data_IF_746164436521
#
_entry.id   IF_746164436521
#
_cell.length_a   1.000
_cell.length_b   1.000
_cell.length_c   1.000
_cell.angle_alpha   90.00
_cell.angle_beta   90.00
_cell.angle_gamma   90.00
#
_symmetry.space_group_name_H-M   'P 1'
#
loop_
_entity.id
_entity.type
_entity.pdbx_description
1 polymer ?
#
# COMPACT_ATOMS: atom_id res chain seq x y z
N UNK A 1 -33.43 -27.24 39.52
CA UNK A 1 -32.97 -27.16 41.22
C UNK A 1 -32.93 -28.21 42.18
N UNK A 2 -32.45 -28.26 43.16
CA UNK A 2 -32.00 -29.63 43.33
C UNK A 2 -30.58 -30.11 43.18
N UNK A 3 -29.24 -30.51 43.63
CA UNK A 3 -28.98 -30.22 44.73
C UNK A 3 -27.18 -31.06 44.20
N UNK A 4 -26.34 -30.42 44.35
CA UNK A 4 -25.11 -30.61 45.57
C UNK A 4 -25.45 -31.46 47.08
N UNK A 5 -24.37 -32.08 47.69
CA UNK A 5 -23.06 -32.19 48.08
C UNK A 5 -22.52 -33.13 48.27
N UNK A 6 -21.04 -33.63 48.07
CA UNK A 6 -20.51 -34.73 49.01
C UNK A 6 -19.60 -35.45 48.63
N UNK A 7 -18.50 -35.69 49.12
CA UNK A 7 -17.63 -35.02 50.16
C UNK A 7 -16.09 -35.72 49.93
N UNK A 8 -14.99 -35.43 50.84
CA UNK A 8 -14.19 -36.17 51.50
C UNK A 8 -13.20 -36.91 50.82
N UNK A 9 -11.80 -36.01 51.13
CA UNK A 9 -10.74 -36.59 51.86
C UNK A 9 -10.27 -37.56 51.06
N UNK A 10 -8.55 -37.66 51.03
CA UNK A 10 -7.77 -37.99 52.34
C UNK A 10 -6.66 -37.72 51.56
N UNK A 11 -5.71 -37.21 52.95
CA UNK A 11 -4.32 -37.02 53.20
C UNK A 11 -3.28 -37.71 52.80
N UNK A 12 -1.75 -37.45 53.42
CA UNK A 12 -0.61 -38.25 53.65
C UNK A 12 -0.09 -38.36 52.64
N UNK A 13 1.02 -38.30 52.10
CA UNK A 13 2.54 -37.95 52.80
C UNK A 13 3.73 -39.09 52.02
N UNK A 14 4.80 -39.26 52.07
CA UNK A 14 5.66 -39.77 52.29
C UNK A 14 7.39 -38.88 51.31
N UNK A 15 8.12 -38.69 51.98
CA UNK A 15 9.54 -38.51 51.57
C UNK A 15 10.42 -39.66 51.37
N UNK A 16 11.24 -38.77 50.39
CA UNK A 16 12.44 -39.17 49.78
C UNK A 16 13.17 -40.27 49.26
N UNK A 17 13.87 -40.14 47.75
CA UNK A 17 15.38 -40.46 48.32
C UNK A 17 15.63 -40.33 46.53
N UNK A 18 17.32 -39.18 46.37
CA UNK A 18 17.79 -38.94 45.41
C UNK A 18 18.62 -40.56 45.13
N UNK A 19 18.61 -41.21 43.86
CA UNK A 19 19.47 -41.85 43.21
C UNK A 19 19.27 -41.39 42.21
N UNK A 20 20.63 -40.49 41.86
CA UNK A 20 21.38 -40.24 40.88
C UNK A 20 21.80 -41.73 39.52
N UNK A 21 21.12 -41.18 38.46
CA UNK A 21 21.22 -42.63 37.46
C UNK A 21 21.55 -41.52 36.57
N UNK A 22 22.75 -41.66 36.16
CA UNK A 22 23.26 -40.73 34.50
C UNK A 22 22.64 -42.24 33.44
N UNK A 23 21.74 -41.90 32.83
CA UNK A 23 21.43 -42.16 31.67
C UNK A 23 21.88 -41.27 30.19
N UNK A 24 22.80 -41.73 29.93
CA UNK A 24 23.49 -40.90 28.42
C UNK A 24 22.44 -40.98 27.83
N UNK A 25 20.91 -40.63 27.10
CA UNK A 25 20.47 -40.69 26.14
C UNK A 25 21.22 -40.10 25.14
N UNK A 26 21.16 -41.05 24.00
CA UNK A 26 21.60 -40.35 22.48
C UNK A 26 20.83 -40.05 21.98
N UNK A 27 20.96 -38.24 21.48
CA UNK A 27 19.79 -37.73 20.63
C UNK A 27 20.11 -37.95 19.97
N UNK A 28 19.66 -38.79 18.77
CA UNK A 28 19.41 -38.75 17.35
C UNK A 28 18.91 -37.38 16.89
N UNK A 29 20.54 -36.55 16.47
CA UNK A 29 19.94 -35.30 15.42
C UNK A 29 19.06 -35.88 14.51
N UNK A 30 17.99 -35.83 14.60
CA UNK A 30 17.37 -35.63 13.23
C UNK A 30 16.95 -34.58 12.64
N UNK A 31 17.96 -33.90 11.50
CA UNK A 31 17.60 -32.75 10.99
C UNK A 31 16.66 -32.95 9.77
N UNK A 32 15.21 -32.12 10.89
CA UNK A 32 13.95 -31.63 10.30
C UNK A 32 14.69 -30.40 9.68
N UNK A 33 14.58 -30.41 8.71
CA UNK A 33 14.47 -29.03 7.01
C UNK A 33 13.44 -28.49 7.87
N UNK A 34 13.68 -27.37 8.68
CA UNK A 34 12.79 -26.14 9.17
C UNK A 34 12.38 -25.59 8.15
N UNK A 35 12.65 -25.68 6.72
CA UNK A 35 12.29 -24.21 5.50
C UNK A 35 10.95 -24.79 5.11
N UNK A 36 10.57 -25.73 5.59
CA UNK A 36 8.73 -26.05 5.22
C UNK A 36 7.31 -25.83 6.51
N UNK A 37 7.98 -25.03 7.47
CA UNK A 37 7.10 -24.95 8.58
C UNK A 37 6.55 -23.38 8.27
N UNK A 38 5.36 -23.78 8.04
CA UNK A 38 3.98 -22.67 8.24
C UNK A 38 4.70 -21.57 9.18
N UNK A 39 4.74 -20.52 9.03
CA UNK A 39 5.12 -19.29 10.01
C UNK A 39 4.06 -19.32 11.36
N UNK A 40 4.58 -19.71 12.34
CA UNK A 40 3.90 -19.67 13.90
C UNK A 40 3.48 -18.20 14.17
N UNK A 41 3.02 -17.79 14.66
CA UNK A 41 2.61 -16.46 15.19
C UNK A 41 2.95 -16.88 16.55
N UNK A 42 4.07 -16.14 17.48
CA UNK A 42 4.52 -16.32 18.73
C UNK A 42 4.38 -14.66 19.56
N UNK A 43 4.25 -14.43 20.73
CA UNK A 43 3.87 -13.67 21.14
C UNK A 43 5.73 -12.65 21.83
N UNK A 44 6.76 -14.19 21.61
CA UNK A 44 8.02 -13.81 21.52
C UNK A 44 8.50 -13.04 20.55
N UNK A 45 9.04 -11.56 20.52
CA UNK A 45 9.87 -11.18 19.64
C UNK A 45 11.59 -11.33 19.40
N UNK A 46 11.60 -12.91 19.73
CA UNK A 46 12.82 -13.46 19.78
C UNK A 46 13.48 -13.31 18.77
N UNK A 47 14.99 -12.49 18.36
CA UNK A 47 15.06 -12.27 16.28
C UNK A 47 14.44 -10.90 15.68
N UNK A 48 13.94 -10.21 16.16
CA UNK A 48 13.04 -8.57 16.23
C UNK A 48 14.45 -7.99 16.18
N UNK A 49 14.81 -7.31 15.13
CA UNK A 49 15.76 -6.54 15.50
C UNK A 49 15.31 -4.74 16.00
N UNK A 50 15.77 -4.60 17.52
CA UNK A 50 15.10 -3.38 18.14
C UNK A 50 15.68 -1.97 17.15
N UNK A 51 15.09 -1.45 16.57
CA UNK A 51 14.85 -0.54 16.38
C UNK A 51 15.13 0.92 17.48
N UNK A 52 16.28 1.29 17.61
CA UNK A 52 16.17 2.46 18.32
C UNK A 52 15.93 3.35 17.97
N UNK A 53 15.15 4.63 18.34
CA UNK A 53 14.39 5.91 17.80
C UNK A 53 15.18 6.96 18.31
N UNK A 54 16.73 6.90 18.00
CA UNK A 54 17.24 8.25 18.53
C UNK A 54 17.89 9.32 18.00
N UNK A 55 17.26 9.40 17.30
CA UNK A 55 16.71 10.88 16.12
C UNK A 55 16.06 11.53 16.74
N UNK A 56 16.85 13.19 16.82
CA UNK A 56 15.92 13.70 17.47
C UNK A 56 14.53 14.73 16.48
N UNK A 57 13.56 14.49 16.63
CA UNK A 57 12.28 14.97 16.09
C UNK A 57 11.95 16.52 15.67
N UNK A 58 12.55 16.40 14.46
CA UNK A 58 12.37 18.31 13.82
C UNK A 58 12.09 17.94 12.50
N UNK A 59 11.71 18.88 11.92
CA UNK A 59 11.20 18.98 10.54
C UNK A 59 12.74 19.03 9.87
N UNK A 60 13.03 18.58 8.96
CA UNK A 60 14.22 18.31 8.00
C UNK A 60 14.00 19.75 7.47
N UNK A 61 12.84 19.75 7.19
CA UNK A 61 12.94 21.02 5.68
C UNK A 61 12.40 22.51 6.29
N UNK A 62 12.71 23.67 6.00
CA UNK A 62 11.90 24.61 6.27
C UNK A 62 9.91 24.88 6.07
N UNK A 63 9.84 25.45 6.62
CA UNK A 63 8.34 25.82 6.45
C UNK A 63 7.76 25.68 4.97
N UNK A 64 7.22 25.38 4.11
CA UNK A 64 6.96 25.62 3.01
C UNK A 64 5.68 26.60 2.63
N UNK A 65 6.29 27.58 1.60
CA UNK A 65 4.96 28.85 1.34
C UNK A 65 4.28 29.27 2.45
N UNK A 66 3.17 29.01 2.52
CA UNK A 66 2.46 30.23 3.20
C UNK A 66 2.19 29.15 4.47
N UNK A 67 2.72 27.80 4.54
CA UNK A 67 2.18 26.73 5.44
C UNK A 67 0.61 26.57 5.41
N UNK A 68 0.27 26.46 4.03
CA UNK A 68 -0.94 26.07 3.78
C UNK A 68 -1.12 24.56 3.46
N UNK A 69 -1.71 23.46 3.93
CA UNK A 69 -1.62 22.29 3.53
C UNK A 69 -1.45 21.77 1.81
N UNK A 70 -1.73 22.72 1.21
CA UNK A 70 -1.28 22.60 -0.64
C UNK A 70 0.54 23.06 -1.03
N UNK A 71 0.98 23.57 0.60
CA UNK A 71 2.73 23.77 -0.16
C UNK A 71 3.46 22.40 0.04
N UNK A 72 2.57 22.52 1.78
CA UNK A 72 3.18 20.67 2.23
C UNK A 72 2.90 19.41 1.11
N UNK A 73 1.61 19.67 0.72
CA UNK A 73 1.82 18.40 -0.78
C UNK A 73 2.29 18.98 -1.75
N UNK A 74 2.84 19.92 -2.34
CA UNK A 74 3.89 19.96 -3.44
C UNK A 74 5.45 19.80 -3.14
N UNK A 75 6.01 20.06 -1.88
CA UNK A 75 6.66 19.80 -1.50
C UNK A 75 6.99 17.93 -1.76
N UNK A 76 6.23 17.62 -0.98
CA UNK A 76 5.97 15.65 -1.78
C UNK A 76 5.76 15.33 -2.66
N UNK A 77 5.35 16.13 -3.71
CA UNK A 77 4.89 15.95 -5.09
C UNK A 77 4.77 17.12 -5.80
N UNK A 78 6.23 17.29 -6.39
CA UNK A 78 6.58 18.35 -7.46
C UNK A 78 6.54 18.32 -9.11
N UNK A 79 6.52 19.09 -9.28
CA UNK A 79 5.96 19.19 -11.04
C UNK A 79 6.82 18.64 -10.91
N UNK A 80 8.49 18.31 -10.85
CA UNK A 80 9.23 17.32 -12.07
C UNK A 80 8.52 15.71 -12.20
N UNK A 81 8.04 15.57 -10.88
CA UNK A 81 7.92 13.93 -10.42
C UNK A 81 6.27 14.14 -11.60
N UNK A 82 5.36 15.14 -11.55
CA UNK A 82 4.41 14.99 -11.88
C UNK A 82 4.79 14.69 -13.43
N UNK A 83 5.10 15.60 -14.20
CA UNK A 83 5.98 15.69 -15.31
C UNK A 83 6.22 14.35 -15.52
N UNK A 84 6.97 13.97 -15.26
CA UNK A 84 7.65 12.32 -15.47
C UNK A 84 6.04 11.15 -15.42
N UNK A 85 5.32 11.49 -14.86
CA UNK A 85 4.17 10.92 -14.62
C UNK A 85 3.44 10.82 -15.46
N UNK A 86 3.01 11.96 -16.44
CA UNK A 86 3.08 12.37 -17.47
C UNK A 86 3.22 11.84 -18.73
N UNK A 87 4.41 12.02 -18.67
CA UNK A 87 5.24 11.35 -19.85
C UNK A 87 5.28 9.65 -20.12
N UNK A 88 5.35 9.24 -18.92
CA UNK A 88 5.29 7.75 -19.02
C UNK A 88 3.62 6.90 -19.47
N UNK A 89 2.81 7.97 -18.69
CA UNK A 89 1.22 7.58 -18.59
C UNK A 89 0.77 7.95 -20.29
N UNK A 90 1.32 8.99 -20.71
CA UNK A 90 0.87 9.24 -22.22
C UNK A 90 1.98 8.13 -23.33
N UNK A 91 2.80 7.60 -22.65
CA UNK A 91 3.70 6.95 -23.35
C UNK A 91 3.45 5.48 -23.72
N UNK A 92 2.73 5.11 -22.57
CA UNK A 92 1.70 3.70 -22.12
C UNK A 92 0.16 3.87 -23.18
N UNK A 93 -0.22 4.76 -22.64
CA UNK A 93 -1.28 5.45 -23.75
C UNK A 93 -1.26 4.74 -24.99
N UNK A 94 -0.32 5.63 -25.58
CA UNK A 94 0.22 5.09 -26.91
C UNK A 94 0.67 3.67 -27.34
N UNK A 95 1.33 3.26 -26.71
CA UNK A 95 1.48 1.72 -26.67
C UNK A 95 0.14 0.94 -26.93
N UNK A 96 -0.73 1.41 -25.95
CA UNK A 96 -2.23 0.42 -25.83
C UNK A 96 -2.81 1.00 -26.82
N UNK A 97 -2.91 1.96 -27.91
CA UNK A 97 -3.87 2.43 -28.79
C UNK A 97 -3.11 1.50 -29.88
N UNK A 98 -2.00 1.17 -29.96
CA UNK A 98 -1.42 0.43 -30.79
C UNK A 98 -1.44 -0.81 -31.02
N UNK A 99 -1.44 -1.25 -29.69
CA UNK A 99 -1.42 -2.91 -29.67
C UNK A 99 -2.89 -3.43 -29.84
N UNK A 100 -4.08 -2.85 -29.47
CA UNK A 100 -5.20 -2.91 -29.00
C UNK A 100 -5.61 -3.01 -30.94
N UNK A 101 -6.26 -4.29 -31.48
CA UNK A 101 -7.45 -3.70 -32.79
C UNK A 101 -8.74 -3.19 -31.95
N UNK A 102 -8.72 -2.27 -31.28
CA UNK A 102 -9.79 -1.62 -31.11
C UNK A 102 -10.81 -1.21 -32.10
N UNK A 103 -12.38 -1.68 -31.75
CA UNK A 103 -13.50 -1.18 -32.56
C UNK A 103 -13.81 0.37 -32.81
N UNK A 104 -13.58 0.93 -33.85
CA UNK A 104 -14.27 2.59 -33.86
C UNK A 104 -14.59 3.19 -32.64
N UNK A 105 -15.60 2.90 -31.82
CA UNK A 105 -16.43 3.09 -30.74
C UNK A 105 -15.87 2.78 -29.42
N UNK A 106 -14.69 2.06 -29.42
CA UNK A 106 -13.93 2.23 -28.05
C UNK A 106 -13.41 3.39 -27.92
N UNK A 107 -13.60 3.73 -25.82
CA UNK A 107 -13.43 4.79 -25.22
C UNK A 107 -11.79 5.35 -25.44
N UNK A 108 -11.02 4.35 -26.17
CA UNK A 108 -9.16 4.95 -25.34
C UNK A 108 -9.23 5.77 -27.11
N UNK A 109 -10.10 5.34 -28.17
CA UNK A 109 -9.95 6.50 -29.34
C UNK A 109 -10.10 8.09 -28.73
N UNK A 110 -10.79 8.33 -27.68
CA UNK A 110 -10.70 9.84 -27.53
C UNK A 110 -9.78 10.21 -26.56
N UNK A 111 -8.77 9.14 -26.45
CA UNK A 111 -7.31 10.10 -25.76
C UNK A 111 -6.93 11.11 -25.93
N UNK A 112 -6.97 12.06 -25.21
CA UNK A 112 -6.10 12.96 -25.34
C UNK A 112 -4.79 13.38 -24.52
N UNK A 113 -3.73 14.08 -24.76
CA UNK A 113 -2.41 13.64 -23.87
C UNK A 113 -2.99 14.17 -23.01
N UNK A 114 -2.24 13.93 -21.44
CA UNK A 114 -1.90 14.41 -20.65
C UNK A 114 -1.27 15.31 -20.03
N UNK A 115 -1.75 16.34 -19.28
CA UNK A 115 -0.85 17.63 -18.97
C UNK A 115 -0.46 17.47 -17.81
N UNK A 116 -0.13 18.06 -16.93
CA UNK A 116 0.13 18.40 -15.51
C UNK A 116 -0.67 18.84 -14.69
N UNK A 117 -1.24 20.00 -14.96
CA UNK A 117 -2.74 20.46 -14.42
C UNK A 117 -3.66 19.75 -14.21
N UNK A 118 -3.93 18.86 -16.05
CA UNK A 118 -4.84 18.24 -15.72
C UNK A 118 -4.65 16.81 -14.52
N UNK A 119 -3.31 16.07 -14.78
CA UNK A 119 -3.14 15.01 -13.81
C UNK A 119 -3.42 15.90 -12.10
N UNK A 120 -2.88 16.80 -11.58
CA UNK A 120 -3.18 17.84 -10.82
C UNK A 120 -4.40 17.64 -10.22
N UNK A 121 -5.81 17.69 -11.15
CA UNK A 121 -7.12 17.70 -11.07
C UNK A 121 -7.59 16.23 -11.16
N UNK A 122 -7.06 15.56 -11.51
CA UNK A 122 -6.62 14.07 -11.37
C UNK A 122 -6.74 13.56 -10.14
N UNK A 123 -5.63 14.04 -9.83
CA UNK A 123 -4.96 13.69 -7.98
C UNK A 123 -5.86 14.03 -7.14
N UNK A 124 -6.28 15.35 -7.44
CA UNK A 124 -7.40 15.69 -6.30
C UNK A 124 -8.54 15.11 -6.07
N UNK A 125 -9.19 14.91 -7.36
CA UNK A 125 -10.26 14.04 -7.30
C UNK A 125 -10.70 12.74 -6.72
N UNK A 126 -9.39 12.03 -7.11
CA UNK A 126 -8.43 10.55 -6.51
C UNK A 126 -8.24 11.03 -5.27
N UNK A 127 -7.79 11.89 -4.82
CA UNK A 127 -7.45 12.21 -2.82
C UNK A 127 -8.85 11.86 -2.17
N UNK A 128 -9.97 12.80 -2.75
CA UNK A 128 -11.46 13.49 -2.72
C UNK A 128 -12.09 11.99 -2.38
N UNK A 129 -12.18 11.10 -2.95
CA UNK A 129 -12.58 9.67 -3.30
C UNK A 129 -11.60 8.87 -1.70
N UNK A 130 -10.81 9.10 -1.65
CA UNK A 130 -10.40 8.53 -0.32
C UNK A 130 -11.26 9.30 0.99
N UNK A 131 -11.93 10.65 1.09
CA UNK A 131 -12.51 11.22 1.81
C UNK A 131 -14.22 10.57 2.04
N UNK A 132 -14.50 10.79 0.94
CA UNK A 132 -15.89 10.43 0.89
C UNK A 132 -16.08 8.87 -0.14
N UNK A 133 -16.63 8.16 0.45
CA UNK A 133 -16.48 6.52 -0.08
C UNK A 133 -18.18 5.81 -0.25
N UNK A 134 -18.33 5.94 -1.34
CA UNK A 134 -19.09 5.17 -2.62
C UNK A 134 -18.80 4.29 -2.72
N UNK A 135 -20.11 2.69 -3.55
CA UNK A 135 -19.77 1.33 -3.74
C UNK A 135 -18.75 1.71 -4.96
N UNK A 136 -19.63 2.48 -5.89
CA UNK A 136 -19.01 2.41 -6.92
C UNK A 136 -17.87 3.42 -7.82
N UNK A 137 -16.93 3.41 -8.48
CA UNK A 137 -16.27 4.72 -8.69
C UNK A 137 -16.87 5.33 -9.60
N UNK A 138 -17.58 4.72 -10.34
CA UNK A 138 -18.69 5.81 -11.20
C UNK A 138 -19.78 6.37 -10.64
N UNK A 139 -20.58 6.12 -9.38
CA UNK A 139 -20.85 6.68 -8.96
C UNK A 139 -20.76 8.43 -8.41
N UNK A 140 -19.46 8.32 -8.29
CA UNK A 140 -19.05 10.44 -7.99
C UNK A 140 -19.30 10.85 -8.87
N UNK A 141 -20.15 10.15 -10.05
CA UNK A 141 -20.03 11.32 -11.26
C UNK A 141 -21.73 11.05 -11.28
N UNK A 142 -22.72 10.45 -10.31
CA UNK A 142 -24.14 10.51 -10.97
C UNK A 142 -24.68 12.13 -10.49
N UNK A 143 -25.92 11.79 -10.71
CA UNK A 143 -26.85 13.26 -10.66
C UNK A 143 -28.08 12.46 -9.62
N UNK A 144 -28.02 11.48 -9.66
CA UNK A 144 -29.24 10.82 -8.77
C UNK A 144 -29.01 11.67 -7.18
N UNK A 145 -30.24 11.55 -6.65
CA UNK A 145 -30.72 12.00 -5.53
C UNK A 145 -29.52 11.89 -4.36
N UNK A 146 -29.30 10.28 -4.41
CA UNK A 146 -28.72 9.73 -3.67
C UNK A 146 -26.96 9.61 -3.70
N UNK A 147 -26.55 10.26 -4.60
CA UNK A 147 -25.25 10.01 -4.96
C UNK A 147 -24.75 11.21 -6.05
N UNK A 148 -25.34 12.49 -5.63
CA UNK A 148 -25.16 14.04 -6.32
C UNK A 148 -24.11 14.81 -5.84
N UNK A 149 -22.25 13.94 -6.20
CA UNK A 149 -21.40 14.91 -5.73
C UNK A 149 -20.88 16.01 -7.27
N UNK A 150 -21.47 17.21 -7.35
CA UNK A 150 -21.24 18.01 -8.33
C UNK A 150 -19.85 18.12 -8.20
N UNK A 151 -18.95 18.35 -7.07
CA UNK A 151 -17.44 18.38 -7.84
C UNK A 151 -16.85 17.73 -8.53
N UNK A 152 -16.88 16.41 -8.57
CA UNK A 152 -16.29 15.34 -9.17
C UNK A 152 -16.68 15.59 -10.98
N UNK A 153 -18.01 15.96 -11.26
CA UNK A 153 -18.29 15.97 -12.65
C UNK A 153 -17.74 17.66 -13.34
N UNK A 154 -17.88 19.07 -12.46
CA UNK A 154 -17.09 19.83 -12.58
C UNK A 154 -15.76 19.86 -12.85
N UNK A 155 -15.04 19.13 -12.43
CA UNK A 155 -13.66 19.49 -12.48
C UNK A 155 -13.25 17.93 -13.82
N UNK A 156 -14.23 16.94 -13.30
CA UNK A 156 -13.56 16.19 -14.84
C UNK A 156 -14.85 15.13 -15.37
N UNK A 157 -14.99 15.00 -16.58
CA UNK A 157 -15.45 13.80 -16.61
C UNK A 157 -15.29 12.49 -16.52
N UNK A 158 -16.75 11.19 -16.05
CA UNK A 158 -15.92 10.18 -15.36
C UNK A 158 -15.29 9.73 -16.70
N UNK A 159 -15.56 9.45 -17.97
CA UNK A 159 -14.85 8.85 -18.80
C UNK A 159 -13.11 9.33 -18.64
N UNK A 160 -12.82 10.85 -18.78
CA UNK A 160 -11.76 11.29 -18.49
C UNK A 160 -10.79 10.67 -17.49
N UNK A 161 -11.82 10.70 -16.14
CA UNK A 161 -10.68 10.20 -14.98
C UNK A 161 -10.67 8.69 -15.13
N UNK A 162 -11.69 7.68 -15.74
CA UNK A 162 -11.49 6.55 -15.71
C UNK A 162 -10.56 6.32 -16.50
N UNK A 163 -10.14 6.68 -17.76
CA UNK A 163 -9.38 6.78 -19.23
C UNK A 163 -7.86 7.11 -18.43
N UNK A 164 -7.64 7.98 -17.85
CA UNK A 164 -6.31 8.61 -16.71
C UNK A 164 -6.10 7.48 -16.28
N UNK A 165 -6.73 7.15 -15.29
CA UNK A 165 -6.62 5.97 -14.32
C UNK A 165 -6.59 4.58 -14.61
N UNK A 166 -7.23 4.24 -16.13
CA UNK A 166 -6.59 2.92 -17.00
C UNK A 166 -5.14 3.59 -17.64
N UNK A 167 -4.45 4.21 -17.52
CA UNK A 167 -3.95 4.67 -18.23
C UNK A 167 -2.34 4.68 -17.59
N UNK A 168 -2.86 5.14 -15.97
CA UNK A 168 -1.81 5.60 -15.16
C UNK A 168 -0.80 5.22 -15.21
N UNK A 169 0.64 5.68 -15.34
CA UNK A 169 2.11 4.57 -15.61
C UNK A 169 3.06 5.53 -14.79
N UNK A 170 3.95 4.64 -13.95
CA UNK A 170 5.28 5.23 -13.73
C UNK A 170 6.53 4.80 -14.37
N UNK A 171 6.35 4.25 -15.12
CA UNK A 171 7.74 3.90 -15.83
C UNK A 171 7.82 3.63 -17.47
N UNK A 172 8.93 3.35 -18.17
CA UNK A 172 8.78 3.34 -19.39
C UNK A 172 8.16 2.08 -19.97
N UNK A 173 6.75 2.08 -21.16
CA UNK A 173 6.08 0.50 -21.61
C UNK A 173 7.14 -0.16 -22.16
N UNK A 174 8.32 0.36 -22.24
CA UNK A 174 9.64 -0.33 -23.05
C UNK A 174 10.56 -0.86 -21.74
N UNK A 175 10.14 -0.66 -20.31
CA UNK A 175 11.61 -1.04 -19.72
C UNK A 175 11.54 -2.37 -19.53
N UNK A 176 12.41 -2.56 -19.46
CA UNK A 176 12.50 -4.50 -18.40
C UNK A 176 13.14 -4.21 -17.14
N UNK A 177 12.15 -4.62 -16.59
CA UNK A 177 12.00 -4.59 -15.19
C UNK A 177 12.51 -6.06 -14.64
N UNK A 178 13.28 -5.67 -14.09
CA UNK A 178 14.36 -7.22 -13.15
C UNK A 178 13.65 -7.55 -12.09
N UNK A 179 13.13 -6.21 -11.22
CA UNK A 179 12.40 -6.76 -10.08
C UNK A 179 10.78 -6.83 -10.06
N UNK A 180 10.22 -7.48 -9.65
CA UNK A 180 8.44 -7.49 -9.57
C UNK A 180 7.84 -6.36 -8.75
N UNK A 181 8.59 -5.60 -8.68
CA UNK A 181 8.06 -4.14 -7.94
C UNK A 181 8.84 -3.01 -8.89
N UNK A 182 9.45 -3.51 -10.21
CA UNK A 182 10.30 -2.46 -11.10
C UNK A 182 9.18 -1.22 -11.69
N UNK A 183 8.28 -1.78 -11.93
CA UNK A 183 6.85 -0.55 -12.69
C UNK A 183 6.72 0.79 -12.07
N UNK A 184 6.52 0.48 -9.97
CA UNK A 184 6.38 1.51 -9.16
C UNK A 184 7.72 1.77 -8.76
N UNK A 185 8.99 0.88 -8.84
CA UNK A 185 10.48 1.57 -8.38
C UNK A 185 10.52 2.99 -8.59
N UNK A 186 10.64 3.39 -9.26
CA UNK A 186 11.04 5.02 -9.58
C UNK A 186 9.77 5.65 -9.03
N UNK A 187 8.68 5.63 -8.56
CA UNK A 187 7.79 6.23 -7.51
C UNK A 187 8.43 6.12 -6.14
N UNK A 188 8.87 4.93 -5.67
CA UNK A 188 9.51 4.78 -4.56
C UNK A 188 10.67 4.83 -3.83
N UNK A 189 11.93 5.34 -4.96
CA UNK A 189 13.04 5.42 -4.89
C UNK A 189 12.65 7.14 -4.91
N UNK A 190 11.91 7.84 -5.93
CA UNK A 190 11.80 9.36 -5.70
C UNK A 190 11.02 9.87 -4.14
N UNK A 191 10.20 9.11 -3.72
CA UNK A 191 9.78 9.41 -2.55
C UNK A 191 11.10 8.88 -1.26
N UNK A 192 12.08 7.63 -1.25
CA UNK A 192 12.94 7.86 -0.81
C UNK A 192 14.20 8.94 -0.57
N UNK A 193 14.35 9.23 -2.12
CA UNK A 193 15.05 10.40 -1.75
C UNK A 193 14.49 11.44 -1.62
N UNK A 194 13.11 11.87 -1.44
CA UNK A 194 12.18 13.13 -0.64
C UNK A 194 12.45 13.56 0.61
N UNK A 195 13.03 12.22 1.25
CA UNK A 195 12.51 11.58 2.65
C UNK A 195 13.59 11.37 3.19
N UNK A 196 14.81 12.21 2.41
CA UNK A 196 16.16 11.81 3.02
C UNK A 196 16.63 13.23 3.01
N UNK A 197 15.84 14.25 2.24
CA UNK A 197 16.26 15.47 2.32
C UNK A 197 15.75 16.28 3.28
#
# INVERSE_FOLDING_TARGET
MAGVINDLDNSDDDLGSDQNMESETESEESDLDVSNLAPVWSDHTDGSKRIAFIKKRKLLVPIPGDNKPIDWYNLLVDDVFLKKICKHTNAYALKFFCDLKTTAKSRINKWKKLCVPELKVFLGLLLHTGTIRVNRLQDYWKTNRFFNLPLFRTYMSRDRFLLILRCLHFSSPTAKHVSRTGKIQNVVNYFNNKMKE
#
